data_IF_788235802488
#
_entry.id   IF_788235802488
#
_cell.length_a   1.000
_cell.length_b   1.000
_cell.length_c   1.000
_cell.angle_alpha   90.00
_cell.angle_beta   90.00
_cell.angle_gamma   90.00
#
_symmetry.space_group_name_H-M   'P 1'
#
loop_
_entity.id
_entity.type
_entity.pdbx_description
1 polymer ?
#
# COMPACT_ATOMS: atom_id res chain seq x y z
N UNK A 1 -29.93 -19.86 -28.92
CA UNK A 1 -29.14 -18.76 -29.40
C UNK A 1 -29.14 -17.35 -29.09
N UNK A 2 -30.22 -16.96 -29.24
CA UNK A 2 -30.10 -15.53 -28.69
C UNK A 2 -29.98 -14.69 -27.65
N UNK A 3 -30.41 -15.48 -26.49
CA UNK A 3 -29.99 -15.29 -24.80
C UNK A 3 -28.32 -15.45 -24.88
N UNK A 4 -27.80 -16.23 -26.02
CA UNK A 4 -26.33 -16.84 -25.47
C UNK A 4 -25.70 -15.55 -26.03
N UNK A 5 -25.98 -15.06 -27.23
CA UNK A 5 -25.53 -13.86 -27.87
C UNK A 5 -25.77 -12.80 -27.73
N UNK A 6 -26.78 -12.68 -26.32
CA UNK A 6 -26.89 -11.31 -26.08
C UNK A 6 -26.43 -11.37 -25.08
N UNK A 7 -26.24 -12.53 -24.24
CA UNK A 7 -25.02 -12.75 -22.88
C UNK A 7 -23.14 -12.05 -23.77
N UNK A 8 -23.24 -12.85 -24.40
CA UNK A 8 -21.54 -12.68 -25.36
C UNK A 8 -21.75 -11.02 -25.42
N UNK A 9 -22.17 -10.35 -26.10
CA UNK A 9 -23.06 -8.51 -26.47
C UNK A 9 -22.36 -8.17 -24.77
N UNK A 10 -23.31 -8.50 -24.20
CA UNK A 10 -22.88 -7.96 -22.68
C UNK A 10 -21.76 -7.69 -21.99
N UNK A 11 -21.14 -9.48 -22.01
CA UNK A 11 -20.01 -9.09 -21.92
C UNK A 11 -19.13 -9.09 -22.48
N UNK A 12 -19.21 -8.48 -23.89
CA UNK A 12 -18.28 -7.75 -24.65
C UNK A 12 -17.74 -5.83 -24.68
N UNK A 13 -19.38 -5.48 -23.67
CA UNK A 13 -19.67 -4.10 -23.97
C UNK A 13 -18.54 -3.87 -22.25
N UNK A 14 -18.91 -5.07 -21.74
CA UNK A 14 -18.55 -4.45 -19.86
C UNK A 14 -17.21 -4.79 -19.81
N UNK A 15 -16.58 -5.75 -20.92
CA UNK A 15 -15.13 -5.78 -21.00
C UNK A 15 -14.71 -4.39 -21.37
N UNK A 16 -15.05 -4.07 -22.16
CA UNK A 16 -15.07 -2.47 -22.93
C UNK A 16 -14.80 -1.60 -22.33
N UNK A 17 -16.15 -1.10 -21.38
CA UNK A 17 -16.42 -0.24 -20.47
C UNK A 17 -15.29 -0.39 -19.07
N UNK A 18 -15.30 -1.73 -18.50
CA UNK A 18 -14.13 -1.73 -17.48
C UNK A 18 -12.88 -1.64 -17.60
N UNK A 19 -12.64 -1.63 -19.03
CA UNK A 19 -11.06 -1.22 -19.49
C UNK A 19 -11.05 -0.08 -19.40
N UNK A 20 -12.10 0.83 -20.11
CA UNK A 20 -12.16 2.53 -19.99
C UNK A 20 -12.33 2.95 -18.71
N UNK A 21 -12.56 2.56 -17.93
CA UNK A 21 -12.74 2.57 -16.39
C UNK A 21 -11.40 2.49 -15.46
N UNK A 22 -10.60 1.41 -15.69
CA UNK A 22 -9.61 1.03 -15.36
C UNK A 22 -8.18 1.99 -15.64
N UNK A 23 -8.63 2.58 -17.15
CA UNK A 23 -7.57 2.85 -17.96
C UNK A 23 -7.53 4.62 -17.16
N UNK A 24 -8.78 5.34 -16.80
CA UNK A 24 -9.01 5.98 -16.53
C UNK A 24 -8.52 6.79 -15.01
N UNK A 25 -9.10 5.17 -13.98
CA UNK A 25 -8.46 5.64 -12.54
C UNK A 25 -6.97 5.40 -12.29
N UNK A 26 -6.76 4.51 -13.81
CA UNK A 26 -5.04 4.61 -13.52
C UNK A 26 -4.33 5.98 -13.59
N UNK A 27 -4.78 6.61 -15.15
CA UNK A 27 -4.55 7.79 -15.87
C UNK A 27 -4.27 8.61 -14.39
N UNK A 28 -5.55 9.13 -14.19
CA UNK A 28 -5.87 10.04 -12.57
C UNK A 28 -4.96 9.33 -11.55
N UNK A 29 -4.33 8.10 -11.00
CA UNK A 29 -3.64 8.01 -9.92
C UNK A 29 -2.22 8.24 -10.12
N UNK A 30 -1.60 7.91 -11.42
CA UNK A 30 -0.26 8.34 -11.51
C UNK A 30 -0.29 9.68 -12.19
N UNK A 31 -1.30 10.32 -12.16
CA UNK A 31 -1.58 11.86 -12.37
C UNK A 31 -1.26 12.68 -11.30
N UNK A 32 -1.87 12.50 -10.21
CA UNK A 32 -1.67 12.74 -8.95
C UNK A 32 -0.51 11.86 -7.96
N UNK A 33 0.19 11.07 -8.20
CA UNK A 33 1.38 11.02 -8.00
C UNK A 33 2.34 11.92 -8.48
N UNK A 34 2.35 12.10 -9.71
CA UNK A 34 3.52 12.81 -10.33
C UNK A 34 3.48 14.21 -9.88
N UNK A 35 2.41 14.28 -9.76
CA UNK A 35 2.48 16.00 -8.66
C UNK A 35 2.28 16.26 -7.21
N UNK A 36 2.77 14.59 -6.46
CA UNK A 36 2.74 15.17 -5.09
C UNK A 36 3.89 14.15 -4.56
N UNK A 37 4.33 13.02 -5.08
CA UNK A 37 5.70 12.35 -4.46
C UNK A 37 6.60 13.14 -4.81
N UNK A 38 7.41 13.53 -3.11
CA UNK A 38 9.39 13.93 -3.71
C UNK A 38 9.93 13.13 -3.74
N UNK A 39 10.17 11.90 -3.87
CA UNK A 39 11.39 11.13 -4.27
C UNK A 39 10.41 9.89 -5.13
N UNK A 40 12.07 9.44 -5.67
CA UNK A 40 11.27 7.60 -6.23
C UNK A 40 10.76 6.63 -5.47
N UNK A 41 11.36 7.08 -4.43
CA UNK A 41 10.37 5.71 -3.24
C UNK A 41 9.31 6.30 -2.33
N UNK A 42 8.56 7.16 -2.39
CA UNK A 42 7.67 7.73 -1.60
C UNK A 42 6.14 6.64 -1.80
N UNK A 43 6.26 5.81 -2.78
CA UNK A 43 5.26 5.04 -2.81
C UNK A 43 5.43 3.96 -2.90
N UNK A 44 6.99 3.39 -2.27
CA UNK A 44 6.95 2.25 -1.96
C UNK A 44 6.85 0.98 -2.96
N UNK A 45 6.83 1.32 -4.33
CA UNK A 45 6.37 0.82 -5.67
C UNK A 45 7.94 1.39 -6.40
N UNK A 46 8.69 -0.14 -6.54
CA UNK A 46 9.77 0.23 -7.45
C UNK A 46 9.28 1.21 -8.67
N UNK A 47 9.25 2.52 -8.88
CA UNK A 47 9.31 3.18 -10.02
C UNK A 47 10.55 3.50 -10.95
N UNK A 48 11.32 3.04 -10.16
CA UNK A 48 12.69 3.26 -11.38
C UNK A 48 13.51 2.22 -11.03
N UNK A 49 14.35 2.04 -11.66
CA UNK A 49 15.38 0.45 -11.78
C UNK A 49 16.41 0.75 -10.45
N UNK A 50 17.02 -0.20 -10.24
CA UNK A 50 17.82 -0.45 -8.50
C UNK A 50 19.15 0.52 -9.01
N UNK A 51 19.56 0.07 -10.30
CA UNK A 51 20.74 1.20 -10.49
C UNK A 51 20.96 2.29 -10.74
N UNK A 52 19.01 3.08 -10.52
CA UNK A 52 19.22 4.58 -10.87
C UNK A 52 19.38 4.94 -9.99
N UNK A 53 19.54 4.61 -8.47
CA UNK A 53 19.47 5.01 -7.06
C UNK A 53 18.48 6.17 -6.72
N UNK A 54 19.33 6.69 -5.49
CA UNK A 54 18.39 7.31 -5.00
C UNK A 54 17.69 9.22 -5.59
N UNK A 55 16.42 9.42 -6.09
CA UNK A 55 16.06 10.57 -6.57
C UNK A 55 14.93 11.71 -6.16
N UNK A 56 14.96 12.62 -5.77
CA UNK A 56 14.59 13.44 -5.49
C UNK A 56 13.58 14.29 -6.74
N UNK A 57 12.15 14.67 -6.41
CA UNK A 57 11.60 16.06 -7.16
C UNK A 57 11.57 17.21 -6.83
N UNK A 58 12.05 17.98 -7.26
CA UNK A 58 12.70 19.40 -6.13
C UNK A 58 11.40 20.33 -6.56
N UNK A 59 10.90 20.17 -7.71
CA UNK A 59 9.25 20.76 -7.79
C UNK A 59 8.81 20.70 -6.74
N UNK A 60 8.49 19.05 -6.28
CA UNK A 60 7.52 18.70 -5.44
C UNK A 60 7.89 18.94 -4.17
N UNK A 61 9.56 18.97 -4.19
CA UNK A 61 9.72 19.18 -2.71
C UNK A 61 9.57 20.76 -2.21
N UNK A 62 9.59 21.86 -3.28
CA UNK A 62 9.30 23.00 -3.26
C UNK A 62 7.46 23.44 -2.58
N UNK A 63 6.74 22.53 -3.51
CA UNK A 63 5.46 22.71 -3.39
C UNK A 63 5.22 21.97 -1.66
N UNK A 64 5.56 21.03 -1.42
CA UNK A 64 5.51 20.39 0.11
C UNK A 64 6.26 21.26 1.27
N UNK A 65 7.28 22.10 0.62
CA UNK A 65 7.78 23.21 1.83
C UNK A 65 6.76 24.18 2.18
N UNK A 66 6.04 24.59 0.80
CA UNK A 66 5.29 26.09 1.29
C UNK A 66 4.37 25.83 2.36
N UNK A 67 4.85 27.13 2.79
CA UNK A 67 3.75 27.58 4.03
C UNK A 67 3.90 26.78 5.26
N UNK A 68 4.81 26.01 5.24
CA UNK A 68 5.26 25.23 6.63
C UNK A 68 6.68 26.21 7.26
N UNK A 69 6.74 27.47 7.40
CA UNK A 69 7.90 27.94 7.91
C UNK A 69 9.12 27.65 8.47
N UNK A 70 9.40 26.31 7.86
CA UNK A 70 10.56 25.62 7.48
C UNK A 70 11.91 26.17 6.94
N UNK A 71 13.01 26.23 7.27
CA UNK A 71 14.10 26.60 6.60
C UNK A 71 14.30 25.28 5.09
N UNK A 72 14.22 25.66 4.06
CA UNK A 72 14.17 24.58 2.98
C UNK A 72 15.70 23.69 2.69
N UNK A 73 16.22 23.37 3.17
CA UNK A 73 17.77 22.70 3.63
C UNK A 73 17.03 22.13 4.64
N UNK A 74 16.44 22.38 5.64
CA UNK A 74 16.10 21.16 6.58
C UNK A 74 14.99 20.23 6.38
N UNK A 75 13.85 20.54 5.26
CA UNK A 75 13.35 19.88 4.48
C UNK A 75 13.64 18.81 3.17
N UNK A 76 14.47 19.65 2.39
CA UNK A 76 15.22 18.97 1.33
C UNK A 76 16.03 17.80 1.92
N UNK A 77 16.59 17.95 3.42
CA UNK A 77 17.75 16.86 4.05
C UNK A 77 16.97 16.01 4.76
N UNK A 78 15.66 16.16 5.37
CA UNK A 78 14.39 15.17 5.82
C UNK A 78 13.93 14.36 4.74
N UNK A 79 13.68 14.99 3.11
CA UNK A 79 13.05 14.11 2.09
C UNK A 79 14.13 12.99 1.79
N UNK A 80 15.39 13.70 1.64
CA UNK A 80 16.28 13.26 1.17
C UNK A 80 16.86 11.64 2.07
N UNK A 81 16.64 12.01 3.52
CA UNK A 81 17.56 10.90 4.75
C UNK A 81 15.93 9.55 4.28
N UNK A 82 14.92 10.07 4.17
CA UNK A 82 13.76 9.11 3.71
C UNK A 82 14.28 8.55 1.85
N UNK A 83 14.76 8.98 1.17
CA UNK A 83 14.64 8.65 -0.26
C UNK A 83 15.85 7.44 0.35
N UNK A 84 17.05 8.39 0.69
CA UNK A 84 18.16 7.43 0.52
C UNK A 84 17.83 6.53 1.97
N UNK A 85 17.18 6.10 2.18
CA UNK A 85 16.66 4.68 3.62
C UNK A 85 15.91 3.91 2.93
N UNK A 86 14.86 4.21 2.34
CA UNK A 86 14.81 3.46 1.28
C UNK A 86 15.01 2.77 0.55
N UNK A 87 15.74 3.29 -0.78
CA UNK A 87 16.70 3.07 -1.38
C UNK A 87 17.54 2.04 -0.69
N UNK A 88 18.22 2.31 0.34
CA UNK A 88 19.26 1.35 1.34
C UNK A 88 18.29 0.23 1.28
N UNK A 89 16.67 0.07 1.97
CA UNK A 89 16.35 -0.92 1.98
C UNK A 89 16.25 -2.06 0.99
N UNK A 90 15.52 -1.78 0.27
CA UNK A 90 14.96 -2.31 -1.84
C UNK A 90 16.48 -2.57 -1.87
N UNK A 91 17.54 -1.69 -2.05
CA UNK A 91 18.99 -1.91 -2.83
C UNK A 91 19.52 -3.47 -1.94
N UNK A 92 19.47 -3.50 -0.73
CA UNK A 92 19.88 -4.42 0.17
C UNK A 92 18.93 -5.73 0.27
N UNK A 93 17.67 -5.90 0.32
CA UNK A 93 16.51 -6.54 0.25
C UNK A 93 15.83 -6.95 -1.31
N UNK A 94 16.74 -7.72 -1.91
CA UNK A 94 15.83 -7.52 -3.50
C UNK A 94 14.98 -7.95 -3.91
N UNK A 95 14.46 -9.22 -3.00
CA UNK A 95 13.19 -9.84 -2.95
C UNK A 95 12.07 -8.99 -2.92
N UNK A 96 12.20 -7.96 -2.11
CA UNK A 96 10.81 -7.11 -1.40
C UNK A 96 10.17 -6.39 -2.97
N UNK A 97 10.61 -6.34 -3.43
CA UNK A 97 10.31 -6.27 -5.01
C UNK A 97 9.27 -7.05 -5.74
N UNK A 98 9.77 -8.20 -5.74
CA UNK A 98 9.24 -9.39 -6.24
C UNK A 98 7.95 -9.75 -5.35
N UNK A 99 8.21 -9.86 -3.80
CA UNK A 99 7.04 -9.94 -2.97
C UNK A 99 6.09 -8.88 -3.11
N UNK A 100 6.41 -7.53 -3.10
CA UNK A 100 5.35 -6.36 -3.58
C UNK A 100 4.31 -6.89 -4.79
N UNK A 101 4.98 -6.86 -5.85
CA UNK A 101 4.39 -7.35 -6.81
C UNK A 101 3.63 -8.63 -7.05
N UNK A 102 4.02 -9.39 -6.21
CA UNK A 102 3.66 -10.69 -6.64
C UNK A 102 2.32 -11.12 -5.59
N UNK A 103 2.05 -9.91 -4.09
CA UNK A 103 0.91 -9.76 -3.39
C UNK A 103 0.35 -8.78 -4.55
N UNK A 104 0.45 -7.85 -5.18
CA UNK A 104 -0.73 -7.15 -6.05
C UNK A 104 -1.02 -8.14 -7.33
N UNK A 105 -0.49 -9.27 -7.78
CA UNK A 105 -0.77 -9.92 -8.94
C UNK A 105 -1.73 -10.96 -8.18
N UNK A 106 -1.68 -11.36 -6.76
CA UNK A 106 -2.39 -12.75 -6.55
C UNK A 106 -3.73 -12.49 -5.90
N UNK A 107 -3.73 -10.59 -5.37
CA UNK A 107 -5.48 -10.21 -5.12
C UNK A 107 -5.72 -9.93 -6.59
N UNK A 108 -4.82 -9.55 -7.86
CA UNK A 108 -5.84 -9.09 -9.17
C UNK A 108 -6.19 -10.52 -9.56
N UNK A 109 -5.28 -11.69 -9.13
CA UNK A 109 -5.71 -12.93 -10.21
C UNK A 109 -7.06 -13.57 -9.61
N UNK A 110 -7.28 -13.01 -8.23
CA UNK A 110 -8.52 -13.43 -7.61
C UNK A 110 -9.56 -12.43 -8.36
N UNK A 111 -9.08 -12.22 -9.06
CA UNK A 111 -10.68 -10.95 -9.19
C UNK A 111 -11.22 -11.50 -10.45
N UNK A 112 -12.26 -12.71 -10.48
CA UNK A 112 -12.82 -13.09 -11.29
C UNK A 112 -14.12 -12.10 -11.66
N UNK A 113 -14.60 -12.14 -13.05
CA UNK A 113 -16.00 -11.23 -12.67
C UNK A 113 -16.61 -12.60 -12.67
N UNK A 114 -17.66 -13.22 -11.78
CA UNK A 114 -18.54 -13.42 -11.70
C UNK A 114 -19.74 -13.39 -12.33
N UNK A 115 -19.47 -13.69 -13.38
CA UNK A 115 -20.93 -12.27 -14.43
C UNK A 115 -21.94 -13.41 -13.45
N UNK A 116 -22.67 -14.77 -13.11
CA UNK A 116 -23.33 -15.53 -12.56
C UNK A 116 -23.87 -14.92 -11.19
N UNK A 117 -22.80 -14.13 -10.62
CA UNK A 117 -23.40 -13.19 -9.22
C UNK A 117 -24.25 -12.02 -10.03
N UNK A 118 -23.39 -11.56 -11.03
CA UNK A 118 -23.66 -10.25 -11.85
C UNK A 118 -24.74 -10.38 -11.80
N UNK A 119 -25.54 -11.78 -12.71
CA UNK A 119 -26.68 -11.80 -13.00
C UNK A 119 -28.20 -12.14 -11.66
N UNK A 120 -27.31 -12.56 -10.64
CA UNK A 120 -27.87 -12.88 -9.80
C UNK A 120 -28.54 -11.43 -8.75
N UNK A 121 -27.34 -10.87 -8.52
CA UNK A 121 -27.56 -9.49 -7.76
C UNK A 121 -28.19 -8.69 -8.62
N UNK A 122 -28.46 -8.66 -10.31
CA UNK A 122 -29.44 -8.09 -10.54
C UNK A 122 -30.49 -8.52 -10.73
N UNK A 123 -31.00 -9.27 -10.97
CA UNK A 123 -32.40 -10.44 -10.49
C UNK A 123 -32.99 -10.26 -9.14
N UNK A 124 -31.68 -10.18 -8.33
CA UNK A 124 -32.26 -9.59 -6.89
C UNK A 124 -32.70 -8.09 -6.87
N UNK A 125 -32.07 -7.58 -7.36
CA UNK A 125 -31.99 -5.68 -6.97
C UNK A 125 -33.36 -5.15 -7.98
N UNK A 126 -33.62 -6.33 -8.93
CA UNK A 126 -34.99 -5.83 -9.64
C UNK A 126 -35.94 -6.15 -9.33
N UNK A 127 -35.81 -6.91 -8.54
CA UNK A 127 -37.38 -8.16 -7.46
C UNK A 127 -37.38 -7.30 -6.30
N UNK A 128 -36.55 -6.62 -5.87
CA UNK A 128 -36.57 -6.06 -4.34
C UNK A 128 -36.96 -4.53 -5.34
N UNK A 129 -36.99 -4.41 -6.22
CA UNK A 129 -37.46 -2.85 -6.36
C UNK A 129 -36.21 -1.83 -6.49
N UNK A 130 -35.24 -2.22 -6.52
CA UNK A 130 -34.00 -1.51 -6.36
C UNK A 130 -33.33 -1.03 -7.36
N UNK A 131 -33.90 -1.19 -8.90
CA UNK A 131 -33.38 -1.23 -9.98
C UNK A 131 -34.55 -1.47 -10.77
N UNK A 132 -34.55 0.27 -11.39
CA UNK A 132 -35.87 0.31 -11.94
C UNK A 132 -35.72 0.67 -13.49
N UNK A 133 -36.12 -0.90 -14.53
CA UNK A 133 -35.41 -0.41 -16.09
C UNK A 133 -35.80 0.43 -16.28
N UNK A 134 -37.01 1.12 -16.22
CA UNK A 134 -37.68 2.52 -16.72
C UNK A 134 -37.11 3.46 -16.67
N UNK A 135 -36.23 3.81 -15.22
CA UNK A 135 -35.48 4.42 -14.78
C UNK A 135 -33.91 4.65 -15.07
N UNK A 136 -33.00 4.97 -16.33
CA UNK A 136 -31.87 4.76 -16.66
C UNK A 136 -30.75 5.15 -15.16
N UNK A 137 -31.55 6.29 -14.04
CA UNK A 137 -30.83 7.03 -13.00
C UNK A 137 -30.73 6.02 -12.00
N UNK A 138 -31.37 4.85 -11.73
CA UNK A 138 -31.54 3.77 -10.65
C UNK A 138 -30.36 2.96 -11.24
N UNK A 139 -30.16 2.44 -11.93
CA UNK A 139 -29.08 2.27 -12.18
C UNK A 139 -27.89 2.36 -12.27
N UNK A 140 -27.50 3.52 -12.72
CA UNK A 140 -26.16 4.45 -11.91
C UNK A 140 -26.34 4.83 -10.31
N UNK A 141 -27.01 5.07 -9.90
CA UNK A 141 -27.43 4.89 -8.12
C UNK A 141 -27.15 3.31 -8.02
N UNK A 142 -27.54 2.36 -8.44
CA UNK A 142 -27.40 1.18 -7.73
C UNK A 142 -25.85 0.55 -7.98
N UNK A 143 -25.02 1.07 -9.18
CA UNK A 143 -23.88 0.55 -9.47
C UNK A 143 -22.72 1.26 -8.39
N UNK A 144 -23.07 2.90 -8.67
CA UNK A 144 -22.37 3.73 -7.20
C UNK A 144 -22.57 2.84 -5.87
N UNK A 145 -23.66 2.52 -5.48
CA UNK A 145 -23.76 1.51 -4.47
C UNK A 145 -23.15 0.13 -4.11
N UNK A 146 -22.07 -0.49 -4.88
CA UNK A 146 -21.77 -1.26 -4.63
C UNK A 146 -22.49 -2.53 -5.49
N UNK A 147 -23.19 -2.59 -5.96
CA UNK A 147 -24.08 -3.39 -6.60
C UNK A 147 -22.87 -4.00 -8.11
N UNK A 148 -22.49 -5.34 -8.03
CA UNK A 148 -22.02 -5.96 -8.88
C UNK A 148 -20.37 -5.54 -8.35
N UNK A 149 -19.78 -5.32 -6.95
CA UNK A 149 -18.81 -5.61 -6.52
C UNK A 149 -18.33 -7.19 -6.69
N UNK A 150 -17.41 -7.65 -7.00
CA UNK A 150 -16.77 -9.24 -6.53
C UNK A 150 -16.73 -9.01 -5.15
N UNK A 151 -17.04 -10.13 -4.59
CA UNK A 151 -16.83 -10.70 -3.50
C UNK A 151 -15.20 -11.17 -3.06
N UNK A 152 -14.49 -10.81 -2.45
CA UNK A 152 -13.45 -11.52 -2.35
C UNK A 152 -13.20 -12.59 -1.33
N UNK A 153 -11.90 -13.32 -1.91
CA UNK A 153 -11.95 -14.25 -1.38
C UNK A 153 -10.89 -14.49 -0.28
N UNK A 154 -10.84 -15.77 0.34
CA UNK A 154 -10.01 -15.53 1.48
C UNK A 154 -8.43 -15.48 0.79
N UNK A 155 -8.08 -16.15 0.01
CA UNK A 155 -6.53 -16.02 -0.58
C UNK A 155 -6.44 -14.06 -1.29
N UNK A 156 -7.16 -13.81 -1.37
CA UNK A 156 -7.56 -12.17 -1.91
C UNK A 156 -6.97 -11.53 -0.71
N UNK A 157 -8.03 -11.86 0.84
CA UNK A 157 -7.77 -11.22 1.77
C UNK A 157 -6.56 -11.09 2.37
N UNK A 158 -5.92 -12.15 2.27
CA UNK A 158 -4.51 -12.11 2.89
C UNK A 158 -3.20 -11.95 2.22
N UNK A 159 -3.69 -12.00 0.24
CA UNK A 159 -2.74 -11.12 0.01
C UNK A 159 -3.45 -9.33 -0.14
N UNK A 160 -4.06 -9.05 -0.22
CA UNK A 160 -4.17 -7.44 0.27
C UNK A 160 -3.61 -7.37 2.21
N UNK A 161 -3.74 -8.33 3.03
CA UNK A 161 -2.99 -8.00 4.43
C UNK A 161 -1.54 -7.97 4.34
N UNK A 162 -1.08 -9.26 3.59
CA UNK A 162 0.61 -8.97 3.24
C UNK A 162 1.12 -7.70 2.52
N UNK A 163 0.72 -7.15 1.73
CA UNK A 163 0.85 -6.04 0.91
C UNK A 163 0.40 -4.71 1.76
N UNK A 164 -0.67 -4.64 2.14
CA UNK A 164 -0.99 -3.86 3.50
C UNK A 164 0.30 -3.60 4.59
N UNK A 165 0.64 -4.69 5.56
CA UNK A 165 1.61 -4.72 6.01
C UNK A 165 2.75 -4.64 5.68
N UNK A 166 3.43 -5.29 4.48
CA UNK A 166 4.58 -4.60 3.96
C UNK A 166 4.66 -3.10 3.89
N UNK A 167 3.53 -2.71 3.26
CA UNK A 167 3.55 -1.16 2.77
C UNK A 167 4.27 -0.88 4.45
N UNK A 168 3.02 -0.62 4.89
CA UNK A 168 2.77 -0.33 6.60
C UNK A 168 4.50 -0.68 7.41
N UNK A 169 5.37 -1.55 6.94
CA UNK A 169 6.72 -2.15 7.36
C UNK A 169 7.79 -1.30 6.99
N UNK A 170 7.59 -1.31 5.85
CA UNK A 170 8.54 -0.27 4.60
C UNK A 170 8.45 1.26 5.50
N UNK A 171 7.32 1.53 5.49
CA UNK A 171 6.92 3.42 5.75
C UNK A 171 7.46 3.58 7.35
N UNK A 172 7.21 2.44 8.17
CA UNK A 172 7.43 1.96 9.22
C UNK A 172 9.21 2.30 9.89
N UNK A 173 9.65 1.47 9.27
CA UNK A 173 11.25 1.31 9.11
C UNK A 173 11.80 2.52 8.67
N UNK A 174 11.10 3.36 7.45
CA UNK A 174 12.43 4.30 7.01
C UNK A 174 12.03 5.54 7.99
N UNK A 175 10.61 5.32 8.72
CA UNK A 175 10.13 6.85 9.81
C UNK A 175 11.14 6.31 11.23
N UNK A 176 11.40 4.80 11.38
CA UNK A 176 12.44 5.08 12.56
C UNK A 176 14.26 5.09 12.39
N UNK A 177 14.08 4.91 11.15
CA UNK A 177 15.44 5.05 11.22
C UNK A 177 15.90 6.13 10.53
N UNK A 178 14.89 6.77 10.13
CA UNK A 178 15.14 8.86 9.88
C UNK A 178 15.03 9.42 11.00
N UNK A 179 14.54 9.05 11.50
CA UNK A 179 14.18 9.67 13.42
C UNK A 179 15.54 9.29 14.20
N UNK A 180 15.74 8.43 14.35
CA UNK A 180 17.32 7.92 14.95
C UNK A 180 18.18 9.03 14.37
N UNK A 181 18.11 8.88 13.03
CA UNK A 181 19.71 10.18 12.51
C UNK A 181 19.03 11.72 12.53
N UNK A 182 17.39 11.92 12.47
CA UNK A 182 17.50 13.67 12.10
C UNK A 182 17.39 13.92 13.42
N UNK A 183 16.82 13.28 14.44
CA UNK A 183 16.12 13.93 15.74
C UNK A 183 17.10 14.91 16.13
N UNK A 184 18.60 14.60 16.36
CA UNK A 184 19.61 15.59 17.14
C UNK A 184 20.30 16.35 15.87
N UNK A 185 20.18 16.52 14.47
CA UNK A 185 20.45 17.32 13.63
C UNK A 185 19.44 18.30 12.63
N UNK A 186 18.85 18.01 12.95
CA UNK A 186 17.06 18.82 12.29
C UNK A 186 16.64 19.66 12.96
N UNK A 187 16.88 20.69 13.38
CA UNK A 187 16.31 21.13 14.41
C UNK A 187 14.66 21.43 14.48
N UNK A 188 13.67 21.94 12.63
CA UNK A 188 12.58 21.47 12.83
C UNK A 188 12.24 20.37 12.57
N UNK A 189 12.95 19.10 13.07
CA UNK A 189 12.56 17.46 12.72
C UNK A 189 11.31 17.17 13.13
N UNK A 190 10.49 17.56 14.45
CA UNK A 190 9.33 17.14 15.02
C UNK A 190 7.97 17.69 14.32
N UNK A 191 8.41 19.19 13.72
CA UNK A 191 7.86 19.22 13.22
C UNK A 191 7.67 19.17 11.48
N UNK A 192 8.88 18.76 11.40
CA UNK A 192 8.54 17.56 9.28
C UNK A 192 8.06 16.53 9.72
N UNK A 193 7.87 15.99 10.76
CA UNK A 193 7.63 14.96 10.81
C UNK A 193 5.97 14.33 10.99
N UNK A 194 6.17 15.63 12.24
CA UNK A 194 4.51 15.86 12.17
C UNK A 194 3.70 16.06 11.00
N UNK A 195 4.06 16.76 9.87
CA UNK A 195 3.37 17.25 8.66
C UNK A 195 3.48 16.28 8.00
N UNK A 196 4.47 15.77 8.20
CA UNK A 196 4.43 14.01 7.33
C UNK A 196 3.56 13.35 7.21
N UNK A 197 3.05 12.75 8.85
CA UNK A 197 2.35 12.24 9.16
C UNK A 197 0.61 12.58 8.93
N UNK A 198 0.26 14.19 8.90
CA UNK A 198 -0.98 14.62 8.52
C UNK A 198 -0.94 14.36 7.08
N UNK A 199 -0.07 14.67 6.29
CA UNK A 199 -0.28 14.50 4.93
C UNK A 199 -0.78 12.94 4.57
N UNK A 200 0.22 12.25 5.40
CA UNK A 200 -0.22 10.55 5.48
C UNK A 200 -1.84 10.39 6.00
N UNK A 201 -2.25 10.74 6.74
CA UNK A 201 -3.66 10.56 7.23
C UNK A 201 -4.58 11.52 6.48
N UNK A 202 -4.47 11.71 5.62
CA UNK A 202 -5.32 12.67 4.71
C UNK A 202 -5.35 12.72 3.22
N UNK A 203 -4.14 12.61 2.74
CA UNK A 203 -3.42 12.73 1.16
C UNK A 203 -2.50 11.97 0.89
N UNK A 204 -2.36 10.65 1.10
CA UNK A 204 -1.46 9.77 0.92
C UNK A 204 -1.23 9.54 -0.36
N UNK A 205 -0.19 9.76 -1.42
CA UNK A 205 -0.37 9.57 -2.89
C UNK A 205 -0.67 7.85 -3.14
N UNK A 206 0.67 7.01 -2.06
CA UNK A 206 0.11 5.68 -2.28
C UNK A 206 -1.11 5.29 -1.85
N UNK A 207 -1.25 5.71 -0.82
CA UNK A 207 -3.10 5.53 -0.59
C UNK A 207 -3.95 5.13 -1.60
N UNK A 208 -3.95 6.96 -1.74
CA UNK A 208 -4.90 7.20 -3.25
C UNK A 208 -4.92 5.99 -4.38
N UNK A 209 -3.81 5.69 -4.75
CA UNK A 209 -3.36 5.03 -5.67
C UNK A 209 -4.04 3.50 -5.40
N UNK A 210 -3.39 3.06 -4.51
CA UNK A 210 -3.49 1.30 -4.33
C UNK A 210 -5.37 1.63 -3.12
N UNK A 211 -5.65 2.25 -2.79
CA UNK A 211 -7.25 2.67 -2.57
C UNK A 211 -8.36 2.53 -3.79
N UNK A 212 -7.58 3.55 -5.14
CA UNK A 212 -8.13 3.49 -6.84
C UNK A 212 -8.00 1.85 -7.42
N UNK A 213 -6.95 1.14 -7.22
CA UNK A 213 -6.68 0.16 -8.02
C UNK A 213 -6.95 -0.87 -7.35
N UNK A 214 -7.01 -1.01 -6.13
CA UNK A 214 -7.05 -2.29 -5.26
C UNK A 214 -8.19 -2.16 -4.26
N UNK A 215 -8.46 -1.32 -4.21
CA UNK A 215 -9.72 -0.98 -3.32
C UNK A 215 -8.97 -1.35 -1.08
N UNK A 216 -7.30 -0.85 -1.95
CA UNK A 216 -6.15 -1.10 -0.62
C UNK A 216 -6.40 -0.10 0.18
N UNK A 217 -6.69 0.30 1.69
CA UNK A 217 -6.04 1.32 2.50
C UNK A 217 -5.52 1.33 3.38
N UNK A 218 -3.79 1.39 3.58
CA UNK A 218 -2.86 1.15 5.02
C UNK A 218 -3.35 2.01 5.73
N UNK A 219 -4.69 1.84 6.77
CA UNK A 219 -4.43 2.64 7.98
C UNK A 219 -3.87 3.41 8.57
N UNK A 220 -3.51 5.00 8.81
CA UNK A 220 -3.13 5.47 9.32
C UNK A 220 -2.96 5.04 10.59
N UNK A 221 -3.62 4.16 11.46
CA UNK A 221 -3.40 3.36 12.38
C UNK A 221 -1.92 2.29 12.58
N UNK A 222 -2.22 1.62 11.46
CA UNK A 222 -1.31 0.27 10.98
C UNK A 222 0.42 0.94 10.89
N UNK A 223 0.12 2.08 10.02
CA UNK A 223 1.55 2.82 10.00
C UNK A 223 2.10 2.84 11.57
N UNK A 224 1.55 3.57 11.84
CA UNK A 224 2.37 3.68 13.64
C UNK A 224 2.67 2.69 14.49
N UNK A 225 1.54 1.69 14.36
CA UNK A 225 2.10 0.10 14.95
C UNK A 225 3.06 -0.42 14.46
N UNK A 226 3.35 -0.20 13.33
CA UNK A 226 4.63 -0.88 12.40
C UNK A 226 6.08 -0.10 12.83
N UNK A 227 5.71 1.58 12.89
CA UNK A 227 7.17 2.23 13.49
C UNK A 227 7.44 2.00 14.91
N UNK A 228 6.21 1.54 15.82
CA UNK A 228 6.60 1.17 17.09
C UNK A 228 7.36 -0.53 17.06
N UNK A 229 6.52 -0.87 16.24
CA UNK A 229 7.40 -2.00 16.02
C UNK A 229 9.05 -2.56 15.90
N UNK A 230 8.92 -1.77 14.97
CA UNK A 230 10.56 -1.35 14.69
C UNK A 230 11.25 -0.76 15.76
N UNK A 231 11.08 -0.05 16.47
CA UNK A 231 11.52 0.74 17.81
C UNK A 231 11.73 -0.28 19.14
N UNK A 232 10.71 -1.16 19.12
CA UNK A 232 10.80 -2.48 19.75
C UNK A 232 11.92 -3.46 19.27
N UNK A 233 11.70 -3.37 18.09
CA UNK A 233 12.62 -4.83 17.58
C UNK A 233 14.04 -4.61 18.17
N UNK A 234 14.36 -2.94 17.84
CA UNK A 234 15.88 -2.55 18.22
C UNK A 234 16.08 -2.22 19.49
N UNK A 235 14.97 -2.05 20.25
CA UNK A 235 15.46 -2.13 22.11
C UNK A 235 15.70 -3.65 22.36
N UNK A 236 14.91 -4.82 21.69
CA UNK A 236 15.27 -6.22 21.96
C UNK A 236 16.53 -6.58 21.54
N UNK A 237 16.74 -6.60 20.55
CA UNK A 237 18.03 -7.07 19.16
C UNK A 237 18.73 -6.34 18.56
N UNK A 238 18.58 -5.03 18.74
CA UNK A 238 19.70 -4.16 18.39
C UNK A 238 19.26 -3.82 16.92
N UNK A 239 19.88 -3.05 16.19
CA UNK A 239 19.92 -2.21 14.97
C UNK A 239 20.16 -3.58 13.96
N UNK A 240 21.04 -4.61 13.64
CA UNK A 240 21.28 -5.51 13.15
C UNK A 240 20.31 -6.61 13.48
N UNK A 241 19.49 -7.46 14.68
CA UNK A 241 18.25 -7.75 14.91
C UNK A 241 17.15 -7.56 13.90
N UNK A 242 17.03 -5.71 14.11
CA UNK A 242 15.74 -5.29 12.98
C UNK A 242 16.07 -5.31 12.06
N UNK A 243 17.34 -5.18 10.82
CA UNK A 243 16.95 -5.35 10.08
C UNK A 243 17.44 -7.17 9.76
N UNK A 244 18.28 -7.56 10.23
CA UNK A 244 17.60 -9.42 10.28
C UNK A 244 15.86 -9.36 9.59
N UNK A 245 15.34 -8.93 10.03
CA UNK A 245 13.38 -8.97 10.19
C UNK A 245 13.02 -9.11 8.36
N UNK A 246 14.28 -8.48 7.72
CA UNK A 246 14.16 -8.32 6.16
C UNK A 246 14.78 -8.95 5.66
N UNK A 247 15.52 -10.33 5.90
CA UNK A 247 16.30 -11.23 5.17
C UNK A 247 15.34 -12.00 4.50
N UNK A 248 14.28 -12.45 4.50
CA UNK A 248 13.12 -13.70 4.15
C UNK A 248 11.85 -12.74 4.05
N UNK A 249 11.03 -12.76 3.22
CA UNK A 249 9.28 -13.10 3.79
C UNK A 249 9.05 -13.19 4.95
N UNK A 250 9.45 -14.67 5.59
CA UNK A 250 9.06 -15.30 6.11
C UNK A 250 9.34 -14.76 7.52
N UNK A 251 10.07 -13.42 7.60
CA UNK A 251 10.61 -13.07 8.80
C UNK A 251 9.49 -11.47 8.82
N UNK A 252 8.79 -11.58 7.83
CA UNK A 252 7.78 -10.34 8.41
C UNK A 252 6.67 -10.42 9.17
N UNK A 253 6.08 -9.46 10.01
CA UNK A 253 5.49 -9.82 10.80
C UNK A 253 4.07 -9.93 10.21
N UNK A 254 2.83 -10.23 11.05
CA UNK A 254 1.80 -10.14 10.36
C UNK A 254 0.93 -9.33 11.43
N UNK A 255 -0.34 -8.52 11.02
CA UNK A 255 -1.08 -7.96 12.01
C UNK A 255 -0.85 -8.09 13.33
N UNK A 256 -1.43 -9.43 13.50
CA UNK A 256 -1.71 -9.52 15.13
C UNK A 256 -0.27 -10.18 16.10
N UNK A 257 0.77 -10.13 15.07
CA UNK A 257 2.59 -9.74 16.07
C UNK A 257 2.91 -8.31 16.44
N UNK A 258 2.32 -7.28 15.72
CA UNK A 258 2.74 -6.05 15.98
C UNK A 258 2.58 -5.80 17.59
N UNK A 259 1.55 -6.71 18.23
CA UNK A 259 1.00 -6.45 19.27
C UNK A 259 2.13 -7.31 20.49
N UNK A 260 2.58 -8.14 20.24
CA UNK A 260 3.91 -8.66 21.09
C UNK A 260 4.94 -9.08 20.21
N UNK A 261 5.69 -8.13 20.04
CA UNK A 261 6.74 -8.15 19.20
C UNK A 261 7.88 -8.90 19.55
N UNK A 262 8.08 -9.36 21.39
CA UNK A 262 9.07 -9.98 21.85
C UNK A 262 8.59 -11.48 21.52
N UNK A 263 7.04 -12.08 21.31
CA UNK A 263 6.44 -13.50 21.12
C UNK A 263 6.70 -13.69 19.63
N UNK A 264 6.99 -12.59 18.71
CA UNK A 264 7.01 -12.94 16.82
C UNK A 264 8.81 -13.02 17.10
N UNK A 265 9.74 -12.04 17.58
CA UNK A 265 10.66 -12.54 17.60
C UNK A 265 11.60 -13.76 18.04
N UNK A 266 10.79 -14.78 18.91
CA UNK A 266 11.01 -15.95 19.44
C UNK A 266 10.39 -16.71 18.45
N UNK A 267 9.10 -16.26 17.58
CA UNK A 267 8.97 -17.10 17.03
C UNK A 267 9.38 -17.58 15.16
N UNK A 268 10.46 -16.73 15.50
CA UNK A 268 11.07 -16.69 13.84
C UNK A 268 12.51 -16.77 14.19
N UNK A 269 13.13 -16.56 15.10
CA UNK A 269 14.63 -17.37 15.75
C UNK A 269 14.73 -18.77 16.15
N UNK A 270 15.32 -19.72 15.14
CA UNK A 270 15.84 -20.99 15.89
C UNK A 270 16.87 -20.69 16.88
N UNK A 271 16.03 -21.81 17.91
CA UNK A 271 17.16 -21.83 19.14
C UNK A 271 18.22 -22.28 18.32
N UNK A 272 19.34 -21.66 19.55
CA UNK A 272 20.88 -21.71 19.12
C UNK A 272 21.20 -23.41 19.64
N UNK A 273 20.09 -23.72 20.58
CA UNK A 273 20.15 -25.13 20.99
C UNK A 273 19.25 -26.35 20.44
N UNK A 274 19.55 -26.78 19.77
CA UNK A 274 18.34 -27.88 19.24
C UNK A 274 18.11 -29.14 19.65
N UNK A 275 19.27 -29.35 20.97
CA UNK A 275 19.43 -30.72 21.73
C UNK A 275 18.18 -31.00 22.41
N UNK A 276 17.32 -30.26 22.44
CA UNK A 276 15.63 -30.85 23.36
C UNK A 276 14.73 -30.95 21.96
N UNK A 277 14.80 -31.09 20.99
CA UNK A 277 13.81 -31.12 19.95
C UNK A 277 14.17 -32.86 19.03
N UNK A 278 15.39 -33.25 19.89
CA UNK A 278 15.42 -35.01 19.60
C UNK A 278 15.09 -35.93 20.68
#
# INVERSE_FOLDING_TARGET
EQQEAMKQMVAKLLRSFMGTLIANQLGQGVGLLANSITSANDVAIPLLKPESGPHLIPQNIQEWSDGLGIEKTEVNLYLALREVAASRLFAKNTWLHTYLRDAITTYGKGITIDVDSITRQAEEAMSSGQIDINNPQSINIALNSGLFTPQQTPAQELALTKLEMALALIEGWIDHVVSAVASERIPSFNALIENSRRRRATNSPMQQLFASLLGLEVSPRKMREASAFWNEVKNLRGADGRDKCWEDPAFLPMPKDLADVKAFLDSVTVPDDLSGLI
#
